data_IF_344531189645
#
_entry.id   IF_344531189645
#
_cell.length_a   1.000
_cell.length_b   1.000
_cell.length_c   1.000
_cell.angle_alpha   90.00
_cell.angle_beta   90.00
_cell.angle_gamma   90.00
#
_symmetry.space_group_name_H-M   'P 1'
#
loop_
_entity.id
_entity.type
_entity.pdbx_description
1 polymer ?
#
# COMPACT_ATOMS: atom_id res chain seq x y z
N UNK A 1 2.55 -12.37 0.86
CA UNK A 1 2.68 -11.56 1.51
C UNK A 1 1.36 -10.47 1.20
N UNK A 2 0.84 -10.44 3.38
CA UNK A 2 -0.34 -10.01 3.77
C UNK A 2 -1.07 -8.75 3.01
N UNK A 3 0.04 -7.88 2.43
CA UNK A 3 -0.49 -6.66 1.95
C UNK A 3 -0.89 -6.71 0.54
N UNK A 4 -0.95 -7.80 -0.37
CA UNK A 4 -1.62 -8.10 -1.50
C UNK A 4 -3.35 -8.63 -1.25
N UNK A 5 -3.04 -9.28 0.09
CA UNK A 5 -4.77 -9.73 0.39
C UNK A 5 -5.51 -8.38 0.46
N UNK A 6 -4.82 -7.61 1.99
CA UNK A 6 -5.68 -6.36 1.84
C UNK A 6 -5.83 -5.39 0.72
N UNK A 7 -5.24 -4.96 -0.19
CA UNK A 7 -5.37 -4.36 -1.55
C UNK A 7 -6.16 -5.03 -2.62
N UNK A 8 -5.91 -6.37 -2.66
CA UNK A 8 -7.45 -7.31 -3.02
C UNK A 8 -8.82 -7.03 -3.11
N UNK A 9 -9.14 -6.87 -1.60
CA UNK A 9 -10.64 -6.62 -1.37
C UNK A 9 -11.13 -4.93 -1.49
N UNK A 10 -9.83 -3.81 -0.89
CA UNK A 10 -10.48 -2.33 -1.55
C UNK A 10 -9.27 -1.29 -1.55
N UNK A 11 -9.42 -0.24 -2.22
CA UNK A 11 -8.10 0.76 -2.18
C UNK A 11 -7.92 0.72 -0.52
N UNK A 12 -6.95 1.68 0.09
CA UNK A 12 -6.73 1.48 1.14
C UNK A 12 -5.44 3.22 1.53
N UNK A 13 -6.08 3.72 2.11
CA UNK A 13 -4.90 5.09 2.54
C UNK A 13 -3.43 4.46 2.89
N UNK A 14 -2.78 4.98 2.65
CA UNK A 14 -0.97 4.55 2.73
C UNK A 14 -1.02 4.81 4.49
N UNK A 15 -1.56 5.58 5.04
CA UNK A 15 -1.52 5.99 6.76
C UNK A 15 -2.24 5.06 6.87
N UNK A 16 -3.38 4.06 6.73
CA UNK A 16 -3.64 3.22 7.17
C UNK A 16 -3.02 1.91 6.95
N UNK A 17 -2.16 1.56 6.43
CA UNK A 17 -1.38 0.40 5.59
C UNK A 17 0.07 1.04 6.87
N UNK A 18 0.49 1.80 6.85
CA UNK A 18 1.06 2.09 8.16
C UNK A 18 0.61 1.56 9.60
N UNK A 19 -0.20 2.33 9.05
CA UNK A 19 -0.94 2.04 11.28
C UNK A 19 -1.67 0.03 11.38
N UNK A 20 -1.82 -0.13 10.27
CA UNK A 20 -1.74 -1.65 10.08
C UNK A 20 -0.79 -2.34 10.27
N UNK A 21 0.29 -2.31 9.33
CA UNK A 21 1.82 -3.25 9.61
C UNK A 21 2.67 -2.54 10.17
N UNK A 22 2.88 -1.50 10.49
CA UNK A 22 3.61 -0.74 11.94
C UNK A 22 4.01 -1.47 13.13
N UNK A 23 2.88 -2.42 13.12
CA UNK A 23 2.99 -3.68 14.93
C UNK A 23 3.86 -4.51 14.62
N UNK A 24 3.89 -4.62 12.97
CA UNK A 24 4.80 -6.40 12.39
C UNK A 24 6.49 -6.05 11.96
N UNK A 25 7.03 -4.99 12.83
CA UNK A 25 8.51 -4.66 13.36
C UNK A 25 9.11 -4.16 11.29
N UNK A 26 7.74 -4.18 10.63
CA UNK A 26 8.12 -3.31 9.38
C UNK A 26 7.69 -1.47 9.80
N UNK A 27 9.14 -0.48 9.24
CA UNK A 27 9.10 0.87 9.62
C UNK A 27 8.36 1.04 8.19
N UNK A 28 8.05 2.12 8.25
CA UNK A 28 6.90 3.21 7.19
C UNK A 28 7.80 3.71 6.11
N UNK A 29 9.02 3.32 5.76
CA UNK A 29 10.17 3.49 5.05
C UNK A 29 10.06 2.00 4.51
N UNK A 30 10.26 1.37 4.82
CA UNK A 30 10.32 -0.64 4.14
C UNK A 30 8.76 -0.91 3.80
N UNK A 31 7.57 -0.29 4.24
CA UNK A 31 6.22 -0.07 3.74
C UNK A 31 6.49 0.30 2.48
N UNK A 32 6.56 1.59 2.17
CA UNK A 32 6.99 2.24 1.21
C UNK A 32 7.58 1.95 0.03
N UNK A 33 8.65 1.47 0.15
CA UNK A 33 9.51 0.71 -0.71
C UNK A 33 9.07 -0.12 -0.67
N UNK A 34 8.65 -1.40 -0.22
CA UNK A 34 7.29 -2.71 -0.82
C UNK A 34 6.22 -1.96 -1.76
N UNK A 35 5.57 -0.82 -1.44
CA UNK A 35 3.99 -0.71 -2.24
C UNK A 35 4.79 0.21 -3.70
N UNK A 36 5.84 0.72 -3.04
CA UNK A 36 6.55 1.35 -4.66
C UNK A 36 6.74 0.02 -5.69
N UNK A 37 7.55 -0.79 -4.64
CA UNK A 37 8.23 -2.30 -5.63
C UNK A 37 7.19 -2.87 -6.53
N UNK A 38 5.52 -3.49 -5.76
CA UNK A 38 4.38 -3.64 -6.24
C UNK A 38 4.28 -2.64 -6.94
N UNK A 39 4.01 -1.40 -7.14
CA UNK A 39 3.84 -0.66 -8.42
C UNK A 39 4.61 -0.66 -9.54
N UNK A 40 6.01 -0.73 -9.42
CA UNK A 40 6.75 -0.56 -10.46
C UNK A 40 7.01 -2.17 -11.18
N UNK A 41 6.36 -3.39 -10.83
CA UNK A 41 5.39 -4.73 -10.90
C UNK A 41 4.06 -4.43 -11.27
N UNK A 42 3.75 -3.36 -11.94
CA UNK A 42 2.06 -3.29 -12.47
C UNK A 42 0.86 -4.37 -11.32
N UNK A 43 1.59 -4.29 -10.12
CA UNK A 43 0.50 -4.79 -9.41
C UNK A 43 -0.38 -4.16 -8.99
N UNK A 44 0.28 -3.25 -8.08
CA UNK A 44 -0.93 -2.05 -7.89
C UNK A 44 -0.51 -0.57 -8.26
N UNK A 45 -1.56 0.43 -7.86
CA UNK A 45 -1.35 1.68 -8.45
C UNK A 45 -1.53 2.74 -7.36
N UNK A 46 -0.53 3.88 -7.44
CA UNK A 46 -0.88 4.87 -6.37
C UNK A 46 -2.10 5.83 -7.07
N UNK A 47 -3.12 6.31 -6.26
CA UNK A 47 -3.93 7.07 -6.50
C UNK A 47 -3.61 8.12 -5.73
N UNK A 48 -3.80 9.57 -6.09
CA UNK A 48 -3.91 10.88 -5.04
C UNK A 48 -5.05 11.41 -5.40
N UNK A 49 -5.88 11.69 -4.11
CA UNK A 49 -7.30 11.93 -4.42
C UNK A 49 -7.38 12.65 -2.45
N UNK A 50 -7.73 14.11 -2.65
CA UNK A 50 -7.35 15.04 -1.71
C UNK A 50 -6.68 15.13 -0.53
N UNK A 51 -5.78 15.29 -1.76
CA UNK A 51 -4.46 15.37 -0.85
C UNK A 51 -3.92 14.40 -0.35
N UNK A 52 -5.18 12.84 -0.37
CA UNK A 52 -4.50 11.61 0.25
C UNK A 52 -3.78 10.79 -0.76
N UNK A 53 -3.18 9.95 -0.17
CA UNK A 53 -2.47 8.55 -1.19
C UNK A 53 -3.28 7.33 -0.62
N UNK A 54 -3.84 6.84 -2.03
CA UNK A 54 -4.36 5.76 -1.97
C UNK A 54 -3.61 4.72 -2.61
N UNK A 55 -3.77 3.23 -2.96
CA UNK A 55 -3.03 2.46 -2.84
C UNK A 55 -3.87 0.98 -3.40
N UNK A 56 -4.48 0.85 -4.75
CA UNK A 56 -5.16 -0.47 -5.41
C UNK A 56 -4.52 -1.37 -6.20
N UNK A 57 -5.27 -2.66 -6.38
CA UNK A 57 -4.89 -3.31 -7.36
C UNK A 57 -5.35 -2.79 -8.60
N UNK A 58 -3.99 -3.50 -9.82
CA UNK A 58 -4.52 -2.84 -11.12
C UNK A 58 -5.26 -4.14 -11.42
N UNK A 59 -6.15 -3.88 -12.13
CA UNK A 59 -7.13 -4.92 -12.83
C UNK A 59 -6.45 -4.67 -14.51
#
# INVERSE_FOLDING_TARGET
>A
MELKILLERHPMRQEQIFETFSSKKFNEQDLLLELNTLASQNKIKKVIYNNQTFWKLIN
#
